data_IF_878726269849
#
_entry.id   IF_878726269849
#
_cell.length_a   1.000
_cell.length_b   1.000
_cell.length_c   1.000
_cell.angle_alpha   90.00
_cell.angle_beta   90.00
_cell.angle_gamma   90.00
#
_symmetry.space_group_name_H-M   'P 1'
#
loop_
_entity.id
_entity.type
_entity.pdbx_description
1 polymer ?
#
# COMPACT_ATOMS: atom_id res chain seq x y z
N UNK A 1 87.86 26.66 -64.95
CA UNK A 1 86.92 25.41 -65.07
C UNK A 1 86.86 24.54 -64.33
N UNK A 2 86.25 24.31 -63.18
CA UNK A 2 85.54 23.30 -62.24
C UNK A 2 84.41 22.92 -62.41
N UNK A 3 83.86 22.23 -63.14
CA UNK A 3 82.64 21.05 -63.09
C UNK A 3 82.13 20.87 -61.56
N UNK A 4 81.22 20.98 -60.99
CA UNK A 4 80.50 20.74 -59.76
C UNK A 4 79.62 19.63 -60.18
N UNK A 5 79.49 18.44 -59.41
CA UNK A 5 78.67 17.18 -60.22
C UNK A 5 78.13 17.14 -58.88
N UNK A 6 76.41 17.37 -59.43
CA UNK A 6 75.04 17.21 -58.48
C UNK A 6 75.11 16.06 -58.20
N UNK A 7 74.82 15.31 -57.14
CA UNK A 7 74.70 13.90 -56.63
C UNK A 7 72.71 14.46 -56.22
N UNK A 8 72.26 13.86 -56.72
CA UNK A 8 70.68 13.65 -56.53
C UNK A 8 70.98 12.42 -55.63
N UNK A 9 70.52 12.48 -54.50
CA UNK A 9 70.29 11.15 -53.20
C UNK A 9 68.13 11.17 -53.16
N UNK A 10 68.33 10.17 -53.91
CA UNK A 10 66.76 9.43 -53.96
C UNK A 10 66.48 9.22 -52.80
N UNK A 11 65.43 9.61 -51.65
CA UNK A 11 64.99 9.21 -50.53
C UNK A 11 63.77 8.18 -50.72
N UNK A 12 63.49 6.89 -50.42
CA UNK A 12 62.40 6.53 -50.39
C UNK A 12 61.68 6.29 -49.18
N UNK A 13 60.89 7.11 -49.27
CA UNK A 13 60.03 7.11 -48.19
C UNK A 13 58.90 6.05 -48.07
N UNK A 14 59.27 5.19 -47.25
CA UNK A 14 58.38 3.81 -47.20
C UNK A 14 57.45 4.22 -46.56
N UNK A 15 55.99 4.65 -47.24
CA UNK A 15 54.64 4.36 -46.39
C UNK A 15 54.29 2.89 -45.60
N UNK A 16 54.60 3.16 -44.17
CA UNK A 16 54.21 2.14 -43.06
C UNK A 16 52.37 2.78 -42.76
N UNK A 17 51.75 1.74 -44.15
CA UNK A 17 50.16 1.86 -43.35
C UNK A 17 50.11 1.18 -42.13
N UNK A 18 49.63 1.66 -40.58
CA UNK A 18 49.02 1.19 -39.48
C UNK A 18 47.73 0.19 -39.99
N UNK A 19 47.84 -0.68 -40.17
CA UNK A 19 47.07 -2.06 -39.96
C UNK A 19 45.79 -1.51 -38.46
N UNK A 20 45.49 -0.87 -38.58
CA UNK A 20 44.16 -0.73 -37.85
C UNK A 20 43.41 -2.08 -38.07
N UNK A 21 43.39 -2.96 -37.07
CA UNK A 21 42.53 -4.46 -36.98
C UNK A 21 41.40 -3.99 -36.11
N UNK A 22 40.73 -3.55 -36.38
CA UNK A 22 39.16 -3.15 -35.94
C UNK A 22 38.60 -4.44 -35.84
N UNK A 23 38.72 -5.11 -34.30
CA UNK A 23 37.98 -5.93 -34.08
C UNK A 23 37.27 -5.92 -33.73
N UNK A 24 36.11 -5.81 -35.09
CA UNK A 24 34.64 -5.90 -34.51
C UNK A 24 34.33 -6.86 -33.42
N UNK A 25 33.95 -6.24 -31.99
CA UNK A 25 32.82 -7.52 -31.48
C UNK A 25 32.19 -7.20 -31.65
N UNK A 26 31.24 -8.30 -32.17
CA UNK A 26 29.97 -7.89 -32.04
C UNK A 26 29.51 -7.65 -31.21
N UNK A 27 29.11 -6.57 -31.09
CA UNK A 27 28.05 -5.85 -29.76
C UNK A 27 26.66 -6.81 -30.14
N UNK A 28 26.67 -7.79 -29.02
CA UNK A 28 25.58 -8.31 -29.08
C UNK A 28 23.91 -7.35 -28.52
N UNK A 29 23.73 -6.67 -29.85
CA UNK A 29 22.51 -5.93 -29.33
C UNK A 29 21.67 -7.23 -28.71
N UNK A 30 21.71 -7.16 -27.57
CA UNK A 30 20.67 -7.88 -26.64
C UNK A 30 19.32 -7.02 -27.60
N UNK A 31 18.55 -7.50 -28.41
CA UNK A 31 17.08 -7.58 -28.36
C UNK A 31 16.50 -6.90 -27.06
N UNK A 32 15.73 -5.48 -27.17
CA UNK A 32 15.44 -4.92 -26.00
C UNK A 32 14.16 -5.69 -25.64
N UNK A 33 13.98 -6.69 -24.38
CA UNK A 33 12.61 -7.42 -24.58
C UNK A 33 11.79 -6.46 -24.26
N UNK A 34 10.78 -6.78 -25.39
CA UNK A 34 9.19 -6.38 -25.12
C UNK A 34 8.55 -6.48 -23.44
N UNK A 35 7.91 -6.24 -23.20
CA UNK A 35 6.98 -6.38 -21.66
C UNK A 35 5.90 -6.05 -21.79
N UNK A 36 5.67 -5.46 -23.00
CA UNK A 36 4.12 -4.54 -23.68
C UNK A 36 3.33 -6.30 -24.09
N UNK A 37 3.07 -6.98 -23.42
CA UNK A 37 2.16 -8.06 -23.28
C UNK A 37 1.54 -8.44 -22.32
N UNK A 38 0.42 -9.34 -21.95
CA UNK A 38 0.00 -9.98 -20.97
C UNK A 38 0.87 -11.17 -19.99
N UNK A 39 2.24 -11.39 -20.81
CA UNK A 39 2.49 -12.22 -19.96
C UNK A 39 3.11 -11.91 -18.44
N UNK A 40 3.37 -12.81 -17.87
CA UNK A 40 3.77 -12.76 -16.35
C UNK A 40 4.82 -12.54 -16.43
N UNK A 41 5.46 -11.44 -15.38
CA UNK A 41 6.53 -11.00 -15.02
C UNK A 41 7.00 -11.69 -13.71
N UNK A 42 8.10 -12.28 -13.48
CA UNK A 42 9.11 -12.86 -12.19
C UNK A 42 9.94 -11.84 -11.99
N UNK A 43 9.74 -11.63 -10.39
CA UNK A 43 10.51 -11.17 -9.17
C UNK A 43 11.36 -11.99 -8.64
N UNK A 44 12.45 -12.17 -8.51
CA UNK A 44 13.23 -12.92 -7.46
C UNK A 44 14.73 -12.65 -7.38
N UNK A 45 15.06 -12.73 -5.79
CA UNK A 45 16.03 -12.38 -5.59
C UNK A 45 17.11 -12.64 -5.89
N UNK A 46 17.07 -14.22 -6.24
CA UNK A 46 18.04 -15.07 -6.31
C UNK A 46 18.89 -15.07 -7.94
N UNK A 47 17.57 -14.25 -8.59
CA UNK A 47 18.12 -14.22 -10.36
C UNK A 47 18.03 -14.76 -10.91
N UNK A 48 16.57 -15.70 -10.21
CA UNK A 48 16.16 -16.49 -11.36
C UNK A 48 14.79 -16.66 -12.17
N UNK A 49 14.41 -15.15 -12.04
CA UNK A 49 13.32 -14.29 -12.75
C UNK A 49 13.88 -13.51 -13.62
N UNK A 50 13.46 -12.50 -14.17
CA UNK A 50 13.22 -11.49 -15.54
C UNK A 50 14.04 -10.42 -14.37
N UNK A 51 13.12 -10.39 -13.21
CA UNK A 51 13.63 -9.19 -12.36
C UNK A 51 14.34 -9.57 -11.26
N UNK A 52 15.10 -8.61 -10.63
CA UNK A 52 15.60 -8.79 -9.02
C UNK A 52 14.78 -7.41 -8.15
N UNK A 53 14.12 -6.78 -8.52
CA UNK A 53 13.48 -5.75 -7.32
C UNK A 53 12.12 -6.12 -7.99
N UNK A 54 11.11 -5.25 -7.33
CA UNK A 54 9.58 -5.25 -7.79
C UNK A 54 9.50 -4.45 -8.56
N UNK A 55 10.27 -3.07 -8.27
CA UNK A 55 9.91 -1.62 -8.71
C UNK A 55 10.50 -1.58 -9.86
N UNK A 56 11.87 -2.43 -10.47
CA UNK A 56 11.94 -3.14 -12.11
C UNK A 56 11.15 -3.54 -12.70
N UNK A 57 10.04 -3.99 -12.00
CA UNK A 57 8.76 -4.93 -12.98
C UNK A 57 7.37 -3.92 -13.04
N UNK A 58 7.81 -3.07 -11.54
CA UNK A 58 6.48 -2.18 -12.00
C UNK A 58 6.57 -0.89 -13.33
N UNK A 59 8.05 -1.01 -13.29
CA UNK A 59 8.75 0.69 -14.46
C UNK A 59 9.18 -0.15 -15.59
N UNK A 60 8.72 -1.11 -16.05
CA UNK A 60 8.18 -2.02 -17.47
C UNK A 60 6.87 -2.06 -17.79
N UNK A 61 6.22 -1.99 -17.15
CA UNK A 61 4.88 -1.90 -17.37
C UNK A 61 4.22 -0.65 -18.12
N UNK A 62 3.61 -1.20 -19.21
CA UNK A 62 3.23 0.02 -20.27
C UNK A 62 1.50 0.52 -19.14
N UNK A 63 1.90 2.75 -20.04
CA UNK A 63 0.58 2.87 -19.06
C UNK A 63 -0.25 2.32 -19.68
N UNK A 64 -1.50 2.91 -18.84
CA UNK A 64 -3.06 3.03 -19.87
C UNK A 64 -3.06 1.14 -20.65
N UNK A 65 -2.39 -0.15 -20.15
CA UNK A 65 -2.52 -1.20 -20.59
C UNK A 65 -4.16 -1.78 -20.31
N UNK A 66 -4.72 -2.15 -21.70
CA UNK A 66 -5.77 -2.59 -21.43
C UNK A 66 -5.99 -4.31 -21.33
N UNK A 67 -4.60 -5.13 -20.80
CA UNK A 67 -4.60 -6.19 -20.82
C UNK A 67 -4.51 -6.57 -19.40
N UNK A 68 -4.51 -7.47 -18.68
CA UNK A 68 -4.22 -8.15 -17.30
C UNK A 68 -2.60 -8.47 -17.56
N UNK A 69 -2.27 -7.62 -16.23
CA UNK A 69 -0.53 -8.14 -16.24
C UNK A 69 -0.59 -8.75 -14.86
N UNK A 70 0.44 -9.67 -14.62
CA UNK A 70 0.59 -10.38 -13.43
C UNK A 70 2.11 -10.24 -13.41
N UNK A 71 2.16 -9.50 -12.15
CA UNK A 71 3.78 -9.50 -11.02
C UNK A 71 3.77 -10.49 -10.32
N UNK A 72 4.62 -11.76 -10.52
CA UNK A 72 4.67 -12.97 -9.55
C UNK A 72 5.99 -12.43 -8.72
N UNK A 73 6.37 -12.70 -7.45
CA UNK A 73 6.91 -12.08 -6.62
C UNK A 73 7.70 -13.44 -5.79
N UNK A 74 8.70 -14.01 -6.41
CA UNK A 74 8.96 -15.34 -5.12
C UNK A 74 9.31 -14.80 -3.64
N UNK A 75 9.55 -15.68 -2.88
CA UNK A 75 9.72 -15.64 -1.46
C UNK A 75 11.10 -14.89 -1.27
N UNK A 76 10.78 -13.77 -0.42
CA UNK A 76 12.43 -13.29 -0.28
C UNK A 76 11.92 -11.62 0.46
N UNK A 77 12.75 -10.89 0.85
CA UNK A 77 12.78 -9.69 1.79
C UNK A 77 13.16 -8.73 0.92
N UNK A 78 11.88 -8.26 -0.15
CA UNK A 78 12.94 -7.28 -0.76
C UNK A 78 12.17 -5.55 0.19
N UNK A 79 13.50 -5.06 0.49
CA UNK A 79 13.70 -3.95 1.25
C UNK A 79 13.34 -2.67 -0.05
N UNK A 80 12.16 -2.27 -0.42
CA UNK A 80 11.80 -1.54 -1.59
C UNK A 80 10.30 -0.66 -1.11
N UNK A 81 10.84 0.46 -1.31
CA UNK A 81 10.02 1.87 -1.25
C UNK A 81 8.79 1.66 -2.91
N UNK A 82 7.37 1.59 -2.94
CA UNK A 82 7.04 1.60 -4.05
C UNK A 82 5.90 2.22 -4.10
N UNK A 83 6.24 2.68 -5.43
CA UNK A 83 5.00 3.31 -5.80
C UNK A 83 4.39 2.73 -7.12
N UNK A 84 2.80 2.35 -7.14
CA UNK A 84 1.67 2.03 -8.26
C UNK A 84 1.74 3.21 -8.67
N UNK A 85 1.98 4.21 -10.01
CA UNK A 85 1.66 5.67 -10.21
C UNK A 85 0.05 5.10 -10.80
N UNK A 86 -0.37 6.80 -10.95
CA UNK A 86 -1.56 6.58 -11.70
C UNK A 86 -2.28 5.90 -12.73
N UNK A 87 -1.26 6.03 -13.83
CA UNK A 87 -1.29 5.49 -15.56
C UNK A 87 -1.37 4.05 -15.44
N UNK A 88 -0.76 3.29 -14.47
CA UNK A 88 -0.60 1.73 -14.22
C UNK A 88 -2.24 1.38 -13.72
N UNK A 89 -2.80 0.74 -14.58
CA UNK A 89 -4.24 0.05 -14.47
C UNK A 89 -4.22 -1.72 -14.79
N UNK A 90 -5.20 -2.50 -13.75
CA UNK A 90 -4.75 -4.07 -14.28
C UNK A 90 -3.57 -4.72 -13.96
N UNK A 91 -3.48 -4.54 -12.93
CA UNK A 91 -2.04 -4.77 -12.24
C UNK A 91 -2.66 -5.95 -11.29
N UNK A 92 -1.79 -7.36 -11.57
CA UNK A 92 -2.09 -7.92 -10.41
C UNK A 92 0.08 -8.07 -9.74
N UNK A 93 0.05 -7.93 -8.04
CA UNK A 93 0.80 -8.86 -7.83
C UNK A 93 0.67 -9.67 -6.67
N UNK A 94 1.16 -10.77 -7.00
CA UNK A 94 0.96 -12.13 -6.59
C UNK A 94 2.47 -12.53 -5.94
N UNK A 95 2.52 -12.56 -4.52
CA UNK A 95 3.36 -13.53 -3.44
C UNK A 95 3.55 -14.95 -3.87
N UNK A 96 4.57 -15.44 -3.78
CA UNK A 96 5.01 -16.71 -3.85
C UNK A 96 4.11 -17.38 -2.04
N UNK A 97 4.27 -16.82 -1.73
CA UNK A 97 3.99 -17.57 -0.08
C UNK A 97 3.19 -16.03 0.47
N UNK A 98 2.27 -15.92 1.27
CA UNK A 98 1.96 -14.69 1.86
C UNK A 98 2.70 -14.51 3.13
N UNK A 99 2.88 -15.18 3.92
CA UNK A 99 4.33 -14.92 4.96
C UNK A 99 5.87 -14.84 4.59
N UNK A 100 6.48 -15.55 3.20
CA UNK A 100 7.40 -15.67 3.24
C UNK A 100 8.03 -14.59 1.90
N UNK A 101 6.93 -13.78 1.43
CA UNK A 101 6.78 -12.62 0.31
C UNK A 101 6.79 -11.08 0.93
N UNK A 102 7.87 -10.50 1.25
CA UNK A 102 7.60 -9.62 2.17
C UNK A 102 8.65 -8.71 1.03
N UNK A 103 7.64 -7.34 1.27
CA UNK A 103 7.94 -6.12 0.88
C UNK A 103 7.82 -5.20 2.03
N UNK A 104 9.28 -4.47 2.36
CA UNK A 104 9.28 -3.97 3.59
C UNK A 104 10.06 -2.66 3.69
N UNK A 105 9.51 -1.60 4.26
CA UNK A 105 10.43 -0.41 4.75
C UNK A 105 10.21 0.27 6.17
N UNK A 106 11.28 1.19 6.37
CA UNK A 106 11.33 1.70 7.92
C UNK A 106 11.32 2.95 7.84
N UNK A 107 10.81 3.64 6.68
CA UNK A 107 10.59 5.54 7.24
C UNK A 107 9.32 5.13 7.95
N UNK A 108 9.98 6.50 9.08
CA UNK A 108 8.52 7.28 10.32
C UNK A 108 8.65 8.57 9.73
N UNK A 109 7.44 9.23 10.28
CA UNK A 109 7.24 10.59 10.33
C UNK A 109 8.03 11.85 11.06
N UNK A 110 9.00 11.15 11.90
CA UNK A 110 9.48 12.39 12.49
C UNK A 110 10.81 12.15 12.01
N UNK A 111 11.66 11.39 10.73
CA UNK A 111 12.54 11.60 10.15
C UNK A 111 12.82 12.74 9.52
N UNK A 112 13.86 13.45 9.98
CA UNK A 112 14.26 14.67 9.28
C UNK A 112 14.11 14.71 7.72
N UNK A 113 13.17 15.58 7.17
CA UNK A 113 13.57 15.83 5.92
C UNK A 113 14.72 16.01 5.21
N UNK A 114 15.33 15.70 4.33
CA UNK A 114 16.47 16.26 3.40
C UNK A 114 16.20 17.62 2.37
N UNK A 115 16.36 18.67 3.07
CA UNK A 115 15.69 19.94 2.18
C UNK A 115 17.04 20.81 3.14
N UNK A 116 17.06 21.46 1.74
CA UNK A 116 18.77 22.72 2.17
C UNK A 116 17.38 24.02 2.22
N UNK A 117 16.54 24.71 3.45
CA UNK A 117 15.65 25.77 3.30
C UNK A 117 16.86 27.28 2.69
N UNK A 118 16.28 28.18 1.85
CA UNK A 118 17.18 29.45 1.36
C UNK A 118 17.42 29.99 2.96
N UNK A 119 16.73 29.65 3.87
CA UNK A 119 16.34 30.41 4.92
C UNK A 119 16.78 29.46 6.49
N UNK A 120 18.10 29.68 7.08
CA UNK A 120 17.40 28.45 8.48
C UNK A 120 16.63 28.93 9.19
N UNK A 121 16.16 29.96 9.11
CA UNK A 121 14.70 30.07 10.63
C UNK A 121 13.73 29.11 10.36
N UNK A 122 13.41 28.58 11.58
CA UNK A 122 12.17 27.34 11.46
C UNK A 122 12.74 26.33 12.41
N UNK A 123 11.10 25.62 12.44
CA UNK A 123 11.40 24.32 12.81
C UNK A 123 12.12 23.03 12.02
N UNK A 124 12.76 22.14 12.45
CA UNK A 124 13.10 20.63 11.72
C UNK A 124 12.15 20.36 10.71
N UNK A 125 12.34 20.46 9.69
CA UNK A 125 11.29 19.93 8.55
C UNK A 125 11.25 18.25 8.93
N UNK A 126 10.18 17.47 8.78
CA UNK A 126 10.31 16.18 8.79
C UNK A 126 9.68 15.64 7.82
N UNK A 127 9.33 14.27 7.54
CA UNK A 127 8.66 14.23 5.97
C UNK A 127 7.21 13.77 6.10
N UNK A 128 7.13 14.06 7.15
CA UNK A 128 5.49 13.87 7.86
C UNK A 128 5.03 11.75 7.67
N UNK A 129 3.58 11.62 8.05
CA UNK A 129 3.38 10.94 7.66
C UNK A 129 3.09 10.09 6.10
N UNK A 130 2.61 10.97 5.70
CA UNK A 130 2.26 10.52 4.07
C UNK A 130 3.14 10.09 3.25
N UNK A 131 4.38 10.52 3.26
CA UNK A 131 5.70 10.13 2.91
C UNK A 131 6.68 8.61 3.28
N UNK A 132 5.85 8.39 4.12
CA UNK A 132 6.25 7.15 5.48
C UNK A 132 6.14 5.68 4.33
N UNK A 133 5.55 5.61 3.53
CA UNK A 133 4.81 4.92 2.66
C UNK A 133 6.15 3.77 2.69
N UNK A 134 5.72 1.96 3.04
CA UNK A 134 6.52 1.29 2.27
C UNK A 134 5.88 1.09 0.16
N UNK A 135 4.10 0.55 0.03
CA UNK A 135 3.80 0.43 -0.99
C UNK A 135 2.98 1.68 -0.79
N UNK A 136 3.05 2.35 -1.92
CA UNK A 136 1.61 3.11 -2.35
C UNK A 136 1.44 3.27 -3.84
N UNK A 137 -0.17 3.09 -4.01
CA UNK A 137 -1.33 2.41 -4.98
C UNK A 137 -1.81 3.95 -5.15
N UNK A 138 -1.76 4.26 -6.45
CA UNK A 138 -2.30 5.69 -7.27
C UNK A 138 -2.99 5.26 -8.60
N UNK A 139 -2.57 4.26 -8.57
CA UNK A 139 -3.20 3.16 -9.73
C UNK A 139 -4.95 2.53 -9.56
N UNK A 140 -5.23 2.31 -10.28
CA UNK A 140 -6.86 1.47 -10.31
C UNK A 140 -7.29 0.20 -10.74
N UNK A 141 -7.80 -0.37 -10.42
CA UNK A 141 -7.88 -2.37 -10.47
C UNK A 141 -6.64 -2.47 -10.35
N UNK A 142 -6.25 -2.85 -9.54
CA UNK A 142 -4.70 -3.21 -8.50
C UNK A 142 -5.21 -4.71 -7.60
N UNK A 143 -4.73 -5.76 -7.51
CA UNK A 143 -4.61 -6.50 -6.98
C UNK A 143 -3.64 -7.09 -6.55
N UNK A 144 -3.63 -7.09 -5.09
CA UNK A 144 -2.61 -7.81 -4.31
C UNK A 144 -3.13 -9.24 -3.79
N UNK A 145 -1.92 -10.25 -4.18
CA UNK A 145 -2.36 -11.20 -3.22
C UNK A 145 -1.44 -12.11 -2.72
N UNK A 146 -1.28 -13.04 -1.61
CA UNK A 146 -0.63 -13.90 -0.93
C UNK A 146 0.87 -13.13 -0.49
N UNK A 147 1.21 -11.68 -0.09
CA UNK A 147 2.12 -10.88 -0.26
C UNK A 147 1.98 -9.90 1.05
N UNK A 148 3.33 -10.06 1.87
CA UNK A 148 3.10 -9.18 3.04
C UNK A 148 3.57 -7.52 2.57
N UNK A 149 3.08 -6.71 3.26
CA UNK A 149 3.63 -5.27 3.00
C UNK A 149 3.84 -4.79 4.83
N UNK A 150 5.07 -4.38 5.14
CA UNK A 150 5.44 -4.03 6.07
C UNK A 150 5.87 -2.85 6.36
N UNK A 151 5.47 -1.81 7.00
CA UNK A 151 6.47 -0.85 7.76
C UNK A 151 7.44 -0.94 8.88
N UNK A 152 8.70 -1.46 9.24
CA UNK A 152 9.32 -2.18 9.74
C UNK A 152 10.03 -0.93 11.01
N UNK A 153 9.74 0.11 10.74
CA UNK A 153 10.17 1.40 11.67
C UNK A 153 9.92 0.80 13.22
N UNK A 154 10.42 1.15 14.13
CA UNK A 154 10.61 1.35 15.65
C UNK A 154 9.28 2.15 15.86
N UNK A 155 8.69 2.08 16.90
CA UNK A 155 7.48 2.87 17.02
C UNK A 155 8.01 4.44 17.42
N UNK A 156 8.53 5.04 16.83
CA UNK A 156 9.24 6.14 16.74
C UNK A 156 7.89 7.58 16.02
N UNK A 157 7.13 7.18 15.62
CA UNK A 157 5.58 7.95 15.01
C UNK A 157 5.11 6.98 14.42
N UNK A 158 4.11 8.05 13.24
CA UNK A 158 3.25 7.56 12.18
C UNK A 158 4.26 6.77 10.86
N UNK A 159 3.62 5.69 10.81
CA UNK A 159 4.91 4.76 9.62
C UNK A 159 4.06 4.19 9.07
N UNK A 160 3.64 4.42 7.41
CA UNK A 160 2.43 3.90 6.70
C UNK A 160 3.14 2.56 6.32
N UNK A 161 2.45 1.46 6.13
CA UNK A 161 2.80 0.44 5.14
C UNK A 161 2.20 -0.29 3.96
N UNK A 162 0.90 0.47 4.21
CA UNK A 162 0.38 0.71 2.97
C UNK A 162 -0.43 1.87 2.42
N UNK A 163 -0.47 2.99 1.53
CA UNK A 163 -1.12 3.96 0.89
C UNK A 163 -1.78 3.92 -0.67
N UNK A 164 -2.87 3.52 -0.17
CA UNK A 164 -3.90 3.77 -1.20
C UNK A 164 -3.97 5.27 -1.78
N UNK A 165 -4.67 5.41 -3.28
CA UNK A 165 -5.29 6.86 -3.80
C UNK A 165 -5.96 6.15 -4.94
N UNK A 166 -5.93 5.28 -5.46
CA UNK A 166 -6.75 4.26 -6.37
C UNK A 166 -8.00 3.74 -6.36
N UNK A 167 -8.82 3.85 -7.09
CA UNK A 167 -10.33 2.48 -6.92
C UNK A 167 -10.13 1.74 -7.57
N UNK A 168 -11.03 0.71 -6.82
CA UNK A 168 -11.03 -0.75 -7.56
C UNK A 168 -9.65 -1.72 -6.56
N UNK A 169 -9.27 -1.54 -5.70
CA UNK A 169 -8.44 -2.12 -5.25
C UNK A 169 -9.11 -3.55 -4.40
N UNK A 170 -7.96 -4.37 -5.11
CA UNK A 170 -8.26 -5.71 -3.92
C UNK A 170 -7.15 -6.61 -3.19
N UNK A 171 -7.42 -6.90 -2.25
CA UNK A 171 -6.43 -7.31 -0.99
C UNK A 171 -6.72 -8.76 -0.89
N UNK A 172 -6.13 -9.82 -1.54
CA UNK A 172 -6.83 -11.12 -1.08
C UNK A 172 -5.78 -12.03 -0.05
N UNK A 173 -6.10 -12.48 0.76
CA UNK A 173 -4.92 -13.20 1.66
C UNK A 173 -3.56 -12.63 2.22
N UNK A 174 -3.46 -11.17 1.76
CA UNK A 174 -2.09 -10.11 2.19
C UNK A 174 -2.08 -10.28 3.85
N UNK A 175 -0.84 -9.84 4.35
CA UNK A 175 -0.36 -9.17 5.54
C UNK A 175 0.12 -7.62 5.33
N UNK A 176 -0.52 -6.99 6.60
CA UNK A 176 -0.31 -5.25 6.91
C UNK A 176 0.37 -5.80 7.99
N UNK A 177 1.41 -4.84 8.07
CA UNK A 177 2.36 -5.32 9.22
C UNK A 177 2.61 -3.58 9.15
N UNK A 178 2.55 -3.35 11.14
CA UNK A 178 3.18 -1.62 10.89
C UNK A 178 2.77 -1.73 13.11
N UNK A 179 2.61 -0.21 12.80
CA UNK A 179 2.29 -0.06 14.47
C UNK A 179 1.64 1.46 14.20
N UNK A 180 1.71 2.78 14.34
CA UNK A 180 0.54 4.13 14.30
C UNK A 180 0.76 3.90 12.68
N UNK A 181 -0.18 3.97 12.27
CA UNK A 181 -0.96 4.53 10.89
C UNK A 181 -0.62 3.54 9.85
N UNK A 182 -0.95 2.08 10.37
CA UNK A 182 0.06 0.97 9.05
C UNK A 182 -0.75 1.14 7.85
N UNK A 183 -2.39 1.45 7.68
CA UNK A 183 -2.93 1.15 6.51
C UNK A 183 -4.03 3.05 5.98
N UNK A 184 -3.43 3.62 5.13
CA UNK A 184 -3.73 4.86 4.74
C UNK A 184 -4.72 4.66 3.60
N UNK A 185 -6.05 5.15 3.39
CA UNK A 185 -6.88 4.95 2.78
C UNK A 185 -7.38 6.60 2.28
N UNK A 186 -6.33 6.47 1.34
CA UNK A 186 -5.93 8.13 0.84
C UNK A 186 -7.39 8.83 -0.45
N UNK A 187 -7.91 8.56 -0.48
CA UNK A 187 -8.92 9.12 -1.80
C UNK A 187 -10.46 8.82 -1.26
N UNK A 188 -11.46 9.64 -0.87
CA UNK A 188 -12.34 9.64 -0.44
C UNK A 188 -13.14 8.85 -1.73
N UNK A 189 -13.15 8.79 -3.21
CA UNK A 189 -14.06 8.28 -4.04
C UNK A 189 -13.56 7.28 -4.55
N UNK A 190 -13.02 6.20 -3.71
CA UNK A 190 -12.32 4.84 -3.75
C UNK A 190 -13.03 3.92 -3.49
N UNK A 191 -13.18 2.67 -3.44
CA UNK A 191 -13.37 1.64 -3.28
C UNK A 191 -12.31 0.14 -3.19
N UNK A 192 -12.34 -0.48 -1.81
CA UNK A 192 -11.45 -0.86 -1.24
C UNK A 192 -11.73 -2.05 -0.76
N UNK A 193 -11.76 -4.12 -1.41
CA UNK A 193 -11.80 -4.91 -0.84
C UNK A 193 -10.51 -5.17 -0.02
N UNK A 194 -10.33 -5.77 1.54
CA UNK A 194 -9.60 -6.59 1.91
C UNK A 194 -9.98 -7.72 2.09
N UNK A 195 -9.64 -9.00 2.01
CA UNK A 195 -10.32 -10.62 2.36
C UNK A 195 -9.37 -10.96 2.44
N UNK A 196 -9.59 -11.90 3.65
CA UNK A 196 -8.94 -12.88 4.44
C UNK A 196 -7.41 -12.34 4.51
N UNK A 197 -7.49 -10.85 5.30
CA UNK A 197 -5.88 -10.18 5.27
C UNK A 197 -5.91 -10.27 6.67
N UNK A 198 -4.48 -10.22 7.14
CA UNK A 198 -3.99 -10.47 8.24
C UNK A 198 -3.69 -8.58 8.47
N UNK A 199 -3.99 -7.85 8.98
CA UNK A 199 -3.54 -6.43 9.74
C UNK A 199 -3.33 -6.21 11.32
N UNK A 200 -2.04 -5.66 11.42
CA UNK A 200 -1.97 -5.38 12.69
C UNK A 200 -1.25 -3.97 12.83
N UNK A 201 -1.20 -3.37 13.81
CA UNK A 201 -1.30 -1.92 14.75
C UNK A 201 -1.19 -1.64 15.37
N UNK A 202 -0.92 -0.41 16.30
CA UNK A 202 -0.92 0.29 17.69
C UNK A 202 -2.35 1.14 17.27
N UNK A 203 -2.21 2.42 17.28
CA UNK A 203 -3.05 3.40 16.95
C UNK A 203 -3.38 3.76 15.59
N UNK A 204 -4.64 4.35 15.16
CA UNK A 204 -5.34 4.61 14.45
C UNK A 204 -4.73 3.60 12.69
N UNK A 205 -4.45 2.37 13.54
CA UNK A 205 -3.68 1.75 12.13
C UNK A 205 -4.51 1.52 10.59
N UNK A 206 -5.65 1.78 11.14
CA UNK A 206 -6.80 1.86 9.49
C UNK A 206 -7.49 3.01 9.28
N UNK A 207 -6.71 3.81 8.96
CA UNK A 207 -7.47 5.27 8.42
C UNK A 207 -7.18 6.16 7.19
N UNK A 208 -8.26 7.02 6.92
CA UNK A 208 -8.57 7.67 5.36
C UNK A 208 -10.32 7.64 5.26
N UNK A 209 -10.30 8.36 4.39
CA UNK A 209 -11.72 8.72 3.39
C UNK A 209 -12.51 7.61 2.69
N UNK A 210 -11.74 6.49 2.55
CA UNK A 210 -12.07 5.69 1.38
C UNK A 210 -13.34 5.12 2.19
N UNK A 211 -14.09 4.25 0.53
CA UNK A 211 -14.92 2.92 1.17
C UNK A 211 -14.19 2.06 0.67
N UNK A 212 -13.84 1.35 2.45
CA UNK A 212 -13.35 -0.36 1.89
C UNK A 212 -13.98 -1.62 2.92
N UNK A 213 -14.06 -2.38 2.11
CA UNK A 213 -14.99 -3.56 2.76
C UNK A 213 -13.68 -4.53 3.32
N UNK A 214 -14.30 -4.74 4.14
CA UNK A 214 -13.13 -5.87 5.40
C UNK A 214 -13.97 -7.59 5.33
N UNK A 215 -13.32 -7.98 4.84
CA UNK A 215 -14.22 -9.45 4.38
C UNK A 215 -12.97 -10.61 5.45
N UNK A 216 -13.65 -11.26 6.49
CA UNK A 216 -12.86 -12.18 6.90
C UNK A 216 -11.47 -11.90 7.39
N UNK A 217 -11.28 -10.79 7.50
CA UNK A 217 -9.97 -10.55 8.18
C UNK A 217 -9.81 -10.43 9.30
N UNK A 218 -8.19 -10.74 9.88
CA UNK A 218 -7.54 -10.70 11.46
C UNK A 218 -7.42 -9.23 11.21
N UNK A 219 -7.56 -8.65 12.26
CA UNK A 219 -7.02 -7.60 13.07
C UNK A 219 -6.70 -7.87 13.98
N UNK A 220 -5.07 -7.08 14.30
CA UNK A 220 -4.33 -7.67 15.20
C UNK A 220 -3.80 -5.89 16.38
N UNK A 221 -4.17 -5.93 17.56
CA UNK A 221 -3.92 -5.00 18.34
C UNK A 221 -2.98 -4.64 19.12
N UNK A 222 -2.04 -4.01 19.08
CA UNK A 222 -0.29 -4.32 19.57
C UNK A 222 -0.66 -3.44 20.66
N UNK A 223 -1.58 -2.45 20.63
CA UNK A 223 -1.31 -1.75 21.78
C UNK A 223 -2.80 -1.07 22.51
N UNK A 224 -2.53 -0.47 23.91
CA UNK A 224 -4.32 0.59 24.21
C UNK A 224 -4.50 1.48 23.27
N UNK A 225 -4.87 1.30 22.16
CA UNK A 225 -5.50 2.83 21.58
C UNK A 225 -6.51 2.35 21.05
N UNK A 226 -6.53 2.47 19.35
CA UNK A 226 -7.56 2.83 18.41
C UNK A 226 -7.67 1.77 16.90
N UNK A 227 -8.16 0.91 16.68
CA UNK A 227 -8.36 0.29 15.17
C UNK A 227 -8.67 1.50 14.29
N UNK A 228 -9.85 1.97 14.11
CA UNK A 228 -10.11 3.17 12.95
C UNK A 228 -9.83 4.25 13.49
N UNK A 229 -9.34 5.03 12.37
CA UNK A 229 -9.48 6.50 12.58
C UNK A 229 -10.39 6.75 11.47
N UNK A 230 -11.64 6.82 11.13
CA UNK A 230 -12.43 7.21 9.38
C UNK A 230 -12.34 8.49 9.29
N UNK A 231 -12.04 9.27 8.06
CA UNK A 231 -12.07 10.89 7.47
C UNK A 231 -13.27 10.51 6.65
N UNK A 232 -14.45 9.92 6.69
CA UNK A 232 -15.07 9.46 5.22
C UNK A 232 -15.98 11.25 5.33
N UNK A 233 -16.19 11.47 4.17
CA UNK A 233 -17.03 12.82 3.52
C UNK A 233 -18.40 12.66 3.85
N UNK A 234 -19.04 13.52 4.08
CA UNK A 234 -20.43 13.95 3.98
C UNK A 234 -21.23 13.61 2.84
N UNK A 235 -20.73 13.27 1.78
CA UNK A 235 -21.64 12.73 0.63
C UNK A 235 -20.85 11.24 -0.03
N UNK A 236 -20.08 10.93 1.03
CA UNK A 236 -20.15 8.82 0.77
C UNK A 236 -21.01 8.78 1.60
N UNK A 237 -21.92 7.63 1.04
CA UNK A 237 -22.89 6.82 1.38
C UNK A 237 -22.59 5.65 2.21
N UNK A 238 -20.99 5.45 1.99
CA UNK A 238 -19.94 4.00 3.04
C UNK A 238 -18.96 4.70 3.59
N UNK A 239 -17.83 4.21 4.33
CA UNK A 239 -16.72 4.06 4.75
C UNK A 239 -16.01 2.54 5.02
N UNK A 240 -15.72 2.63 6.21
CA UNK A 240 -15.01 1.35 6.48
C UNK A 240 -16.49 0.42 7.06
N UNK A 241 -16.16 -0.87 6.54
CA UNK A 241 -17.02 -1.75 6.87
C UNK A 241 -16.39 -3.06 7.12
N UNK A 242 -16.17 -3.71 8.20
CA UNK A 242 -15.88 -5.12 8.18
C UNK A 242 -16.94 -5.84 9.48
N UNK A 243 -17.16 -7.27 8.08
CA UNK A 243 -17.85 -7.90 8.11
C UNK A 243 -16.71 -9.38 8.15
N UNK A 244 -17.61 -10.28 9.43
CA UNK A 244 -16.95 -11.59 9.62
C UNK A 244 -15.52 -11.62 10.09
N UNK A 245 -14.84 -10.41 10.80
CA UNK A 245 -13.71 -9.79 10.98
C UNK A 245 -13.74 -10.75 12.37
N UNK A 246 -12.11 -11.16 12.64
CA UNK A 246 -11.65 -11.30 14.23
C UNK A 246 -10.50 -10.70 14.58
N UNK A 247 -11.30 -9.33 15.70
CA UNK A 247 -10.11 -8.71 17.05
C UNK A 247 -9.64 -9.68 17.60
N UNK A 248 -8.08 -9.39 17.90
CA UNK A 248 -6.95 -9.83 18.69
C UNK A 248 -6.21 -8.73 18.93
N UNK A 249 -5.25 -9.18 20.32
CA UNK A 249 -5.02 -8.39 21.25
C UNK A 249 -3.76 -9.03 21.20
N UNK A 250 -2.33 -8.14 21.62
CA UNK A 250 -1.19 -8.58 22.30
C UNK A 250 -1.25 -9.14 23.62
N UNK A 251 -0.80 -9.58 24.74
CA UNK A 251 -1.17 -10.19 25.67
C UNK A 251 -0.87 -9.00 26.73
N UNK A 252 -0.43 -8.01 26.16
CA UNK A 252 -0.38 -7.12 27.44
C UNK A 252 -1.66 -5.84 26.72
N UNK A 253 -1.98 -5.83 26.08
CA UNK A 253 -3.38 -4.83 25.61
C UNK A 253 -4.65 -5.12 26.86
N UNK A 254 -5.38 -4.00 26.85
CA UNK A 254 -6.50 -4.34 27.88
C UNK A 254 -7.37 -3.27 27.64
N UNK A 255 -7.54 -2.45 26.90
CA UNK A 255 -8.18 -1.21 26.60
C UNK A 255 -7.71 -0.98 25.13
N UNK A 256 -8.92 -0.92 24.16
CA UNK A 256 -9.12 -0.75 22.86
C UNK A 256 -10.47 -0.25 23.06
N UNK A 257 -10.34 1.01 21.63
CA UNK A 257 -11.27 1.08 20.89
C UNK A 257 -11.58 0.24 19.44
N UNK A 258 -12.69 0.31 19.38
CA UNK A 258 -13.06 0.12 17.89
C UNK A 258 -12.84 1.28 16.77
N UNK A 259 -12.55 2.37 17.57
CA UNK A 259 -12.15 3.21 16.34
C UNK A 259 -12.53 5.19 17.24
N UNK A 260 -12.07 6.00 16.31
CA UNK A 260 -12.43 7.13 16.44
C UNK A 260 -12.86 8.36 15.19
N UNK A 261 -13.48 9.16 15.46
CA UNK A 261 -14.05 9.74 13.98
C UNK A 261 -12.79 10.57 13.58
N UNK A 262 -11.75 10.76 12.50
CA UNK A 262 -10.76 11.43 12.39
C UNK A 262 -11.17 13.13 11.80
N UNK A 263 -12.11 12.82 10.89
CA UNK A 263 -13.31 13.83 10.59
C UNK A 263 -14.63 14.14 10.50
N UNK A 264 -15.37 14.76 10.79
CA UNK A 264 -16.86 15.10 10.92
C UNK A 264 -17.12 13.97 9.81
N UNK A 265 -18.18 13.08 9.91
CA UNK A 265 -18.90 12.21 9.01
C UNK A 265 -18.56 10.90 8.58
N UNK A 266 -17.22 10.74 9.62
CA UNK A 266 -16.20 9.69 9.39
C UNK A 266 -17.30 8.40 9.63
N UNK A 267 -16.88 7.13 8.87
CA UNK A 267 -18.23 5.92 9.12
C UNK A 267 -17.74 4.71 9.64
N UNK A 268 -17.68 4.01 10.01
CA UNK A 268 -17.32 2.94 10.48
C UNK A 268 -18.32 1.96 10.99
N UNK A 269 -18.47 0.70 10.61
CA UNK A 269 -19.24 -0.03 10.92
C UNK A 269 -18.84 -1.60 11.15
N UNK A 270 -18.78 -1.99 12.19
CA UNK A 270 -18.43 -3.47 12.60
C UNK A 270 -19.78 -4.52 12.58
N UNK A 271 -19.68 -5.85 11.78
CA UNK A 271 -20.66 -6.30 12.01
C UNK A 271 -20.59 -7.50 11.71
N UNK A 272 -21.20 -8.98 12.59
CA UNK A 272 -20.46 -10.46 12.27
C UNK A 272 -19.27 -10.53 12.85
N UNK A 273 -18.84 -9.63 13.92
CA UNK A 273 -17.35 -10.10 13.96
C UNK A 273 -17.13 -10.47 15.56
N UNK A 274 -15.79 -11.22 15.65
CA UNK A 274 -15.98 -11.40 16.46
C UNK A 274 -14.80 -10.67 17.62
N UNK A 275 -15.31 -10.28 18.71
CA UNK A 275 -14.36 -8.84 19.66
C UNK A 275 -14.11 -9.42 21.37
N UNK A 276 -13.07 -9.68 21.06
CA UNK A 276 -12.32 -9.82 22.70
C UNK A 276 -12.40 -8.78 23.50
N UNK A 277 -12.12 -9.51 24.94
CA UNK A 277 -13.02 -8.65 26.08
C UNK A 277 -12.19 -7.14 26.19
N UNK A 278 -11.11 -6.89 25.69
CA UNK A 278 -10.32 -6.04 25.51
C UNK A 278 -10.71 -4.86 25.03
N UNK A 279 -11.63 -4.70 24.00
CA UNK A 279 -13.01 -4.15 23.61
C UNK A 279 -13.77 -2.93 24.78
N UNK A 280 -13.29 -1.95 24.93
CA UNK A 280 -13.80 -1.33 25.66
C UNK A 280 -15.02 -1.39 25.88
N UNK A 281 -15.72 -1.00 27.12
CA UNK A 281 -17.03 -1.06 27.13
C UNK A 281 -18.16 0.34 26.70
N UNK A 282 -17.47 1.13 26.34
CA UNK A 282 -17.93 2.77 25.59
C UNK A 282 -17.79 2.41 23.81
N UNK A 283 -17.06 1.11 23.66
CA UNK A 283 -16.69 1.05 22.43
C UNK A 283 -15.56 2.08 21.13
N UNK A 284 -16.46 2.90 21.13
CA UNK A 284 -15.38 3.95 20.54
C UNK A 284 -15.15 5.20 21.54
N UNK A 285 -14.61 5.91 20.75
CA UNK A 285 -14.07 7.00 21.41
C UNK A 285 -14.06 8.34 20.90
N UNK A 286 -14.83 9.65 21.28
CA UNK A 286 -14.69 10.73 20.65
C UNK A 286 -13.16 11.62 20.10
N UNK A 287 -12.28 12.19 18.87
CA UNK A 287 -11.62 12.71 18.36
C UNK A 287 -11.91 14.16 19.24
N UNK A 288 -12.85 14.57 18.68
CA UNK A 288 -13.23 16.23 18.92
C UNK A 288 -14.55 15.87 19.53
N UNK A 289 -15.11 17.02 20.03
CA UNK A 289 -16.48 16.60 20.74
C UNK A 289 -17.44 17.39 19.22
N UNK A 290 -16.72 18.09 18.70
CA UNK A 290 -18.17 17.93 17.19
C UNK A 290 -18.08 17.24 15.93
N UNK A 291 -16.92 16.06 15.97
CA UNK A 291 -16.64 15.54 15.15
C UNK A 291 -18.30 13.96 15.59
N UNK A 292 -18.39 14.02 16.88
CA UNK A 292 -19.47 13.06 17.24
C UNK A 292 -20.87 13.13 16.47
N UNK A 293 -21.17 14.63 16.25
CA UNK A 293 -22.26 15.13 16.19
C UNK A 293 -22.54 14.26 14.73
N UNK A 294 -22.05 14.40 13.72
CA UNK A 294 -22.31 14.00 12.30
C UNK A 294 -21.46 12.72 12.21
N UNK A 295 -20.83 11.84 12.88
CA UNK A 295 -20.32 10.76 12.96
C UNK A 295 -21.18 9.49 12.91
N UNK A 296 -20.76 8.31 12.06
CA UNK A 296 -21.58 7.15 11.55
C UNK A 296 -20.96 5.95 12.06
N UNK A 297 -21.08 5.95 13.00
CA UNK A 297 -20.47 4.55 13.77
C UNK A 297 -21.40 3.63 14.53
N UNK A 298 -21.52 2.47 13.93
CA UNK A 298 -22.01 0.95 14.07
C UNK A 298 -21.29 0.39 14.14
N UNK A 299 -22.69 -0.91 15.13
CA UNK A 299 -22.43 -1.96 15.27
C UNK A 299 -23.37 -3.26 14.83
N UNK A 300 -23.39 -4.22 14.55
CA UNK A 300 -24.44 -5.13 14.31
C UNK A 300 -24.14 -7.30 14.33
N UNK A 301 -24.88 -7.48 15.45
CA UNK A 301 -24.51 -8.92 15.53
C UNK A 301 -23.18 -9.10 15.66
N UNK A 302 -22.33 -8.32 16.28
CA UNK A 302 -21.20 -9.07 16.71
C UNK A 302 -21.34 -9.80 17.64
N UNK A 303 -19.90 -10.72 18.27
CA UNK A 303 -20.03 -11.39 19.32
C UNK A 303 -18.96 -11.12 19.89
N UNK A 304 -18.68 -12.47 21.17
CA UNK A 304 -17.44 -12.30 21.76
C UNK A 304 -17.68 -11.56 23.25
N UNK A 305 -16.84 -11.50 24.05
CA UNK A 305 -16.76 -10.59 25.58
C UNK A 305 -17.09 -9.21 25.04
N UNK A 306 -15.92 -8.83 24.37
CA UNK A 306 -16.20 -7.11 23.57
C UNK A 306 -17.45 -6.69 23.04
N UNK A 307 -18.24 -7.52 23.02
CA UNK A 307 -19.56 -7.45 22.21
C UNK A 307 -20.59 -6.81 22.97
N UNK A 308 -20.54 -6.69 23.94
CA UNK A 308 -21.98 -6.24 24.99
C UNK A 308 -22.23 -4.47 24.52
N UNK A 309 -23.27 -4.14 24.35
CA UNK A 309 -23.32 -2.97 23.77
C UNK A 309 -24.23 -2.38 24.81
N UNK A 310 -24.05 -2.62 26.19
CA UNK A 310 -25.12 -1.82 27.03
C UNK A 310 -24.61 -0.53 27.52
N UNK A 311 -23.03 -0.47 27.40
CA UNK A 311 -22.08 0.81 27.64
C UNK A 311 -21.82 1.43 26.71
N UNK A 312 -21.78 0.76 25.50
CA UNK A 312 -21.71 2.03 24.38
C UNK A 312 -21.86 3.64 24.26
N UNK A 313 -20.91 4.56 23.82
CA UNK A 313 -21.44 5.97 23.66
C UNK A 313 -22.84 6.08 23.22
N UNK A 314 -23.30 7.34 23.35
CA UNK A 314 -24.71 7.19 23.17
C UNK A 314 -24.46 7.67 21.61
N UNK A 315 -23.84 8.34 20.75
CA UNK A 315 -23.71 8.58 19.94
C UNK A 315 -22.93 7.71 18.69
N UNK A 316 -23.35 6.36 19.32
CA UNK A 316 -22.99 5.21 18.01
C UNK A 316 -24.49 4.32 18.35
N UNK A 317 -24.41 3.58 16.73
CA UNK A 317 -25.78 2.71 17.12
C UNK A 317 -25.48 1.45 16.95
N UNK A 318 -26.58 0.88 17.37
CA UNK A 318 -26.65 -0.91 16.55
C UNK A 318 -27.92 -0.92 15.62
N UNK A 319 -27.17 -1.40 14.29
CA UNK A 319 -28.27 -1.33 13.14
C UNK A 319 -29.20 -2.80 13.74
N UNK A 320 -30.66 -2.53 13.14
CA UNK A 320 -31.32 -3.34 12.83
C UNK A 320 -31.19 -4.05 12.09
N UNK A 321 -31.47 -5.52 11.94
CA UNK A 321 -31.21 -6.59 11.01
C UNK A 321 -31.88 -6.15 9.23
N UNK A 322 -32.73 -5.43 9.38
CA UNK A 322 -33.32 -4.58 8.27
C UNK A 322 -32.26 -3.55 7.63
N UNK A 323 -32.35 -3.20 8.62
CA UNK A 323 -30.72 -1.98 8.13
C UNK A 323 -29.22 -2.73 7.49
N UNK A 324 -28.76 -3.98 8.53
CA UNK A 324 -27.77 -4.69 8.11
C UNK A 324 -28.11 -5.46 7.12
N UNK A 325 -29.32 -5.94 6.97
CA UNK A 325 -29.66 -6.24 5.48
C UNK A 325 -29.35 -5.50 4.21
N UNK A 326 -29.69 -4.24 4.25
CA UNK A 326 -29.33 -3.17 2.93
C UNK A 326 -27.88 -2.91 3.08
N UNK A 327 -27.08 -3.49 3.67
CA UNK A 327 -25.07 -3.07 3.78
C UNK A 327 -24.67 -4.23 2.97
N UNK A 328 -24.91 -4.54 1.85
CA UNK A 328 -23.78 -5.77 1.39
C UNK A 328 -22.65 -5.36 0.03
N UNK A 329 -21.40 -6.28 0.24
CA UNK A 329 -20.75 -5.88 -0.69
C UNK A 329 -20.81 -5.67 -1.93
N UNK A 330 -21.51 -6.33 -2.85
CA UNK A 330 -22.27 -6.05 -3.97
C UNK A 330 -22.84 -4.17 -3.97
N UNK A 331 -23.82 -4.43 -3.17
CA UNK A 331 -24.55 -2.37 -2.82
C UNK A 331 -23.08 -1.67 -3.10
N UNK A 332 -22.42 -2.11 -2.13
CA UNK A 332 -21.18 -1.05 -1.01
C UNK A 332 -20.35 -0.72 -2.60
N UNK A 333 -20.12 -1.00 -3.39
CA UNK A 333 -19.03 -1.47 -4.57
C UNK A 333 -19.87 -0.83 -5.72
N UNK A 334 -21.24 -1.16 -5.77
CA UNK A 334 -21.83 -1.05 -6.85
C UNK A 334 -22.16 0.42 -7.20
N UNK A 335 -22.21 1.31 -6.33
CA UNK A 335 -22.66 2.58 -6.38
C UNK A 335 -22.38 3.63 -7.56
N UNK A 336 -21.48 3.72 -8.56
CA UNK A 336 -20.94 4.52 -9.14
C UNK A 336 -20.80 3.61 -10.46
N UNK A 337 -20.55 2.31 -10.52
CA UNK A 337 -20.52 1.32 -11.61
C UNK A 337 -20.89 -0.42 -11.29
N UNK A 338 -20.62 -0.80 -11.92
CA UNK A 338 -20.83 -2.52 -11.52
C UNK A 338 -19.86 -3.24 -11.25
N UNK A 339 -18.76 -2.21 -10.60
CA UNK A 339 -18.07 -3.73 -9.78
C UNK A 339 -18.45 -4.22 -9.14
N UNK A 340 -17.42 -5.62 -8.94
CA UNK A 340 -18.11 -6.53 -8.08
C UNK A 340 -16.49 -7.20 -8.15
N UNK A 341 -16.06 -6.89 -7.15
CA UNK A 341 -14.59 -7.70 -6.77
C UNK A 341 -14.47 -8.93 -6.92
N UNK A 342 -15.68 -10.09 -6.24
CA UNK A 342 -16.26 -11.34 -6.27
C UNK A 342 -15.73 -12.14 -8.02
N UNK A 343 -16.15 -11.47 -8.77
CA UNK A 343 -16.65 -11.69 -10.21
C UNK A 343 -15.23 -11.73 -10.87
#
# INVERSE_FOLDING_TARGET
>A
MKTTKNYQVKVWVKWVLPFYLFTFLPLLAQAQKNYDNPDTLVVSRDGTGQFRNIGEAIEVCRAFMEYHKVIFVKKGTYKEKLVIPQWLTNIEICGEDRDQTIITWDDHANIKADITPLTAEGPVQKIGTFRTFTLKIQGSMITLKDITIENNSARLGQAVALHTEGDRLTFINCRFLGHQDTIYTGNAQTRLLFKNCYIEGTTDFIFGPSTAWFENCQIFCKADSYITAASTPKDSPYGYIFNHCSISCDTNVSKVYLGRPWRDYGYTLFMNCDLPRQIRPEGWHQWRPEAVKTARYMEYNNRGEGAATGERVAWSRQLTKKEAQQITMERVFSINDNWNPDL
#
